data_IF_567533126396
#
_entry.id   IF_567533126396
#
_cell.length_a   1.000
_cell.length_b   1.000
_cell.length_c   1.000
_cell.angle_alpha   90.00
_cell.angle_beta   90.00
_cell.angle_gamma   90.00
#
_symmetry.space_group_name_H-M   'P 1'
#
loop_
_entity.id
_entity.type
_entity.pdbx_description
1 polymer ?
#
# COMPACT_ATOMS: atom_id res chain seq x y z
N UNK A 1 -3.30 -16.91 -6.33
CA UNK A 1 -3.53 -15.40 -6.66
C UNK A 1 -4.77 -15.08 -5.63
N UNK A 2 -5.85 -14.82 -5.54
CA UNK A 2 -6.76 -15.39 -3.87
C UNK A 2 -5.78 -15.37 -2.71
N UNK A 3 -5.36 -16.28 -3.05
CA UNK A 3 -4.02 -16.96 -2.26
C UNK A 3 -3.19 -16.40 -1.34
N UNK A 4 -2.63 -15.57 -2.54
CA UNK A 4 -1.68 -14.16 -1.78
C UNK A 4 -2.57 -13.22 -0.87
N UNK A 5 -3.40 -13.11 -1.53
CA UNK A 5 -4.13 -11.57 -0.67
C UNK A 5 -4.68 -12.20 0.59
N UNK A 6 -4.82 -13.30 0.30
CA UNK A 6 -5.60 -13.67 1.69
C UNK A 6 -4.34 -14.05 2.85
N UNK A 7 -2.55 -14.82 2.14
CA UNK A 7 -1.94 -14.21 2.93
C UNK A 7 -1.59 -13.23 3.71
N UNK A 8 -1.98 -11.68 3.24
CA UNK A 8 -1.50 -10.65 2.77
C UNK A 8 -2.63 -10.24 3.87
N UNK A 9 -4.00 -10.49 3.82
CA UNK A 9 -4.74 -10.67 4.31
C UNK A 9 -4.97 -10.65 6.31
N UNK A 10 -4.40 -11.58 6.47
CA UNK A 10 -4.09 -12.45 7.30
C UNK A 10 -3.20 -11.64 8.11
N UNK A 11 -2.07 -11.82 7.77
CA UNK A 11 -0.96 -10.63 8.47
C UNK A 11 -1.33 -9.52 8.87
N UNK A 12 -1.99 -8.43 8.07
CA UNK A 12 -3.03 -7.19 8.28
C UNK A 12 -3.98 -7.33 9.65
N UNK A 13 -4.69 -8.43 9.45
CA UNK A 13 -5.87 -8.60 10.64
C UNK A 13 -5.34 -9.05 12.08
N UNK A 14 -4.02 -10.10 11.77
CA UNK A 14 -3.29 -10.89 13.04
C UNK A 14 -2.18 -9.39 13.58
N UNK A 15 -1.91 -9.03 13.19
CA UNK A 15 -0.52 -7.89 13.34
C UNK A 15 -0.69 -6.64 13.57
N UNK A 16 -1.93 -6.53 12.69
CA UNK A 16 -2.28 -4.46 12.80
C UNK A 16 -3.41 -4.18 13.07
N UNK A 17 -4.29 -5.12 14.30
CA UNK A 17 -5.37 -4.84 14.67
C UNK A 17 -6.08 -3.87 15.51
N UNK A 18 -4.63 -3.08 15.74
CA UNK A 18 -4.80 -1.75 16.80
C UNK A 18 -5.16 -0.53 16.03
N UNK A 19 -4.19 -0.43 14.87
CA UNK A 19 -4.78 0.57 13.66
C UNK A 19 -5.85 0.09 12.57
N UNK A 20 -6.43 -1.55 12.05
CA UNK A 20 -7.02 -2.16 11.19
C UNK A 20 -8.72 -2.14 11.64
N UNK A 21 -9.24 -1.64 10.92
CA UNK A 21 -11.03 -1.91 11.17
C UNK A 21 -11.48 -3.07 10.39
N UNK A 22 -10.75 -2.76 8.99
CA UNK A 22 -11.55 -4.02 8.28
C UNK A 22 -10.63 -4.10 7.35
N UNK A 23 -10.94 -5.85 6.98
CA UNK A 23 -10.28 -5.29 5.04
C UNK A 23 -10.75 -6.34 4.17
N UNK A 24 -10.80 -5.42 3.00
CA UNK A 24 -11.58 -6.40 1.71
C UNK A 24 -11.15 -6.50 0.27
N UNK A 25 -11.23 -7.85 -0.08
CA UNK A 25 -10.35 -7.97 -1.61
C UNK A 25 -11.67 -7.75 -2.60
N UNK A 26 -11.44 -6.67 -3.26
CA UNK A 26 -12.18 -5.59 -4.16
C UNK A 26 -12.23 -6.45 -5.52
N UNK A 27 -12.38 -6.48 -6.92
CA UNK A 27 -12.25 -6.69 -8.38
C UNK A 27 -12.31 -7.53 -8.66
N UNK A 28 -12.47 -8.35 -9.57
CA UNK A 28 -12.09 -10.11 -10.34
C UNK A 28 -11.45 -10.67 -9.50
N UNK A 29 -11.78 -11.43 -8.60
CA UNK A 29 -10.36 -12.64 -8.35
C UNK A 29 -9.56 -13.00 -9.15
N UNK A 30 -9.01 -12.31 -9.83
CA UNK A 30 -7.86 -12.43 -10.98
C UNK A 30 -6.91 -11.40 -10.85
N UNK A 31 -5.53 -12.27 -10.75
CA UNK A 31 -4.49 -10.85 -10.99
C UNK A 31 -4.59 -9.41 -11.66
N UNK A 32 -4.00 -8.56 -11.64
CA UNK A 32 -4.31 -7.50 -12.09
C UNK A 32 -5.76 -6.79 -12.09
N UNK A 33 -6.53 -7.35 -11.58
CA UNK A 33 -7.73 -7.24 -11.72
C UNK A 33 -8.40 -6.68 -10.47
N UNK A 34 -8.00 -7.77 -9.29
CA UNK A 34 -7.89 -7.60 -7.56
C UNK A 34 -7.44 -6.09 -7.55
N UNK A 35 -7.60 -5.66 -5.77
CA UNK A 35 -6.92 -5.51 -4.88
C UNK A 35 -7.48 -5.65 -3.54
N UNK A 36 -6.55 -5.84 -2.47
CA UNK A 36 -6.50 -5.83 -1.18
C UNK A 36 -6.84 -4.41 -0.34
N UNK A 37 -7.95 -3.96 -0.13
CA UNK A 37 -8.71 -2.71 0.74
C UNK A 37 -8.40 -3.09 2.33
N UNK A 38 -7.48 -1.74 2.94
CA UNK A 38 -7.69 -1.72 4.10
C UNK A 38 -8.20 -0.78 4.89
N UNK A 39 -9.31 -1.13 5.81
CA UNK A 39 -9.93 0.10 6.19
C UNK A 39 -9.16 0.36 7.49
N UNK A 40 -8.92 1.68 7.71
CA UNK A 40 -8.09 1.85 8.99
C UNK A 40 -9.24 2.59 10.07
N UNK A 41 -9.38 2.74 11.62
CA UNK A 41 -9.94 3.53 12.78
C UNK A 41 -10.14 4.15 12.13
N UNK A 42 -9.48 5.11 11.58
CA UNK A 42 -9.21 6.80 11.08
C UNK A 42 -10.11 7.43 9.84
N UNK A 43 -10.47 5.94 9.64
CA UNK A 43 -11.68 6.34 8.24
C UNK A 43 -10.45 6.60 6.36
N UNK A 44 -9.43 6.53 6.89
CA UNK A 44 -8.61 6.33 5.77
C UNK A 44 -8.49 5.13 5.16
N UNK A 45 -7.89 4.48 3.78
CA UNK A 45 -7.51 3.07 3.65
C UNK A 45 -6.32 3.13 2.83
N UNK A 46 -6.01 1.60 2.77
CA UNK A 46 -4.71 1.36 2.05
C UNK A 46 -5.41 0.40 0.84
N UNK A 47 -4.97 0.61 -0.58
CA UNK A 47 -5.08 0.04 -1.81
C UNK A 47 -3.83 -0.73 -1.71
N UNK A 48 -3.68 -1.86 -1.65
CA UNK A 48 -3.00 -3.29 -2.00
C UNK A 48 -3.25 -4.02 -3.84
N UNK A 49 -2.19 -2.99 -5.08
CA UNK A 49 -2.87 -3.58 -5.89
C UNK A 49 -1.39 -4.28 -6.59
N UNK A 50 -1.22 -5.89 -7.08
CA UNK A 50 -0.20 -6.57 -7.67
C UNK A 50 -0.70 -7.18 -9.00
N UNK A 51 0.43 -7.37 -9.68
CA UNK A 51 0.58 -7.98 -10.97
C UNK A 51 1.05 -9.44 -10.89
N UNK A 52 0.89 -9.94 -11.50
CA UNK A 52 1.27 -11.56 -11.92
C UNK A 52 3.14 -11.29 -12.47
N UNK A 53 3.47 -9.76 -13.15
CA UNK A 53 4.36 -9.02 -13.90
C UNK A 53 5.75 -8.43 -12.70
N UNK A 54 5.21 -8.64 -11.08
CA UNK A 54 5.23 -8.19 -10.52
C UNK A 54 5.54 -6.13 -10.48
N UNK A 55 4.49 -5.92 -10.93
CA UNK A 55 3.93 -4.59 -11.05
C UNK A 55 3.26 -4.44 -9.66
N UNK A 56 3.28 -3.29 -9.15
CA UNK A 56 2.37 -3.28 -7.71
C UNK A 56 2.51 -1.54 -7.45
N UNK A 57 0.96 -1.38 -6.64
CA UNK A 57 1.09 -0.49 -6.06
C UNK A 57 0.25 -0.50 -4.49
N UNK A 58 0.70 0.56 -3.67
CA UNK A 58 0.11 0.41 -2.48
C UNK A 58 -0.06 1.71 -2.25
N UNK A 59 -1.23 2.07 -2.18
CA UNK A 59 -1.81 3.44 -2.22
C UNK A 59 -2.46 4.06 -1.01
N UNK A 60 -2.19 4.30 -0.06
CA UNK A 60 -2.81 5.37 1.11
C UNK A 60 -3.58 6.28 1.14
N UNK A 61 -4.74 6.39 0.56
CA UNK A 61 -5.79 7.33 0.59
C UNK A 61 -6.34 7.88 1.63
N UNK A 62 -5.96 8.94 2.33
CA UNK A 62 -6.57 10.20 2.85
C UNK A 62 -6.35 11.35 3.17
N UNK A 63 -7.03 11.71 1.74
CA UNK A 63 -7.33 13.67 1.27
C UNK A 63 -7.87 13.51 2.45
N UNK A 64 -9.32 12.60 2.77
CA UNK A 64 -10.66 13.74 2.69
C UNK A 64 -10.20 12.81 5.21
N UNK A 65 -9.35 13.22 5.29
CA UNK A 65 -9.20 13.18 6.18
C UNK A 65 -8.12 14.37 6.49
N UNK A 66 -6.67 14.37 5.54
CA UNK A 66 -5.62 14.86 6.02
C UNK A 66 -5.33 15.40 4.72
N UNK A 67 -5.65 16.01 3.70
CA UNK A 67 -5.53 16.23 2.16
C UNK A 67 -4.24 15.88 1.53
N UNK A 68 -4.19 14.25 2.31
CA UNK A 68 -2.72 14.08 1.57
C UNK A 68 -2.56 12.31 1.31
N UNK A 69 -1.68 12.23 0.30
CA UNK A 69 -1.59 11.10 -0.41
C UNK A 69 -0.13 10.10 -0.16
N UNK A 70 -0.29 8.83 0.39
CA UNK A 70 1.10 8.17 0.08
C UNK A 70 1.07 6.95 -0.80
N UNK A 71 1.69 6.85 -1.77
CA UNK A 71 2.05 5.80 -3.02
C UNK A 71 2.89 5.48 -3.54
N UNK A 72 3.26 4.28 -2.66
CA UNK A 72 4.66 3.44 -3.42
C UNK A 72 3.99 2.73 -4.59
N UNK A 73 4.71 2.99 -5.96
CA UNK A 73 4.79 1.96 -7.11
C UNK A 73 5.95 1.93 -7.77
N UNK A 74 5.62 1.02 -8.52
CA UNK A 74 6.89 0.60 -9.86
C UNK A 74 6.63 1.28 -11.02
N UNK A 75 5.68 1.77 -11.61
CA UNK A 75 5.51 2.43 -12.88
C UNK A 75 6.53 2.50 -13.61
N UNK A 76 7.19 2.48 -14.59
CA UNK A 76 8.71 2.79 -15.26
C UNK A 76 8.70 4.10 -15.28
N UNK A 77 8.53 5.08 -14.52
CA UNK A 77 8.63 6.73 -14.72
C UNK A 77 9.76 7.15 -13.82
N UNK A 78 9.94 8.03 -13.63
CA UNK A 78 11.07 8.89 -13.17
C UNK A 78 12.47 8.08 -13.17
N UNK A 79 12.96 7.96 -14.27
CA UNK A 79 14.39 7.30 -14.77
C UNK A 79 15.34 7.45 -13.72
N UNK A 80 15.20 9.12 -13.02
CA UNK A 80 16.50 9.80 -12.30
C UNK A 80 16.67 9.08 -11.07
N UNK A 81 15.19 8.68 -10.44
CA UNK A 81 15.10 8.23 -8.82
C UNK A 81 16.20 7.40 -8.76
N UNK A 82 17.04 6.97 -7.65
CA UNK A 82 17.47 5.95 -7.45
C UNK A 82 17.09 4.71 -7.50
N UNK A 83 15.84 4.55 -7.05
CA UNK A 83 15.12 3.28 -6.38
C UNK A 83 14.47 2.93 -8.33
N UNK A 84 14.85 3.37 -9.29
CA UNK A 84 13.59 3.33 -10.29
C UNK A 84 13.70 1.82 -10.81
N UNK A 85 12.47 1.50 -10.91
CA UNK A 85 11.52 1.69 -11.40
C UNK A 85 10.09 1.99 -10.13
N UNK A 86 10.93 1.87 -8.76
CA UNK A 86 10.73 1.89 -7.56
C UNK A 86 10.30 3.51 -7.53
N UNK A 87 9.18 3.75 -6.52
CA UNK A 87 9.30 5.49 -6.40
C UNK A 87 7.82 5.48 -4.90
N UNK A 88 8.34 6.75 -4.57
CA UNK A 88 7.05 6.86 -3.57
C UNK A 88 6.15 8.42 -3.80
N UNK A 89 5.50 8.51 -3.66
CA UNK A 89 4.32 9.70 -3.66
C UNK A 89 4.39 9.98 -2.21
N UNK A 90 4.86 10.94 -1.66
CA UNK A 90 4.79 11.64 -0.42
C UNK A 90 4.35 13.01 -0.19
N UNK A 91 2.72 12.87 0.13
CA UNK A 91 2.17 14.05 0.77
C UNK A 91 1.09 13.89 -0.84
N UNK A 92 1.80 14.33 -1.49
CA UNK A 92 0.93 14.64 -3.28
C UNK A 92 1.55 13.79 -4.44
N UNK A 93 0.60 13.96 -5.41
CA UNK A 93 1.37 12.90 -6.66
C UNK A 93 2.48 13.40 -7.19
N UNK A 94 2.84 14.55 -6.94
CA UNK A 94 4.00 15.34 -7.12
C UNK A 94 5.23 15.25 -6.40
N UNK A 95 5.09 14.82 -5.04
CA UNK A 95 6.47 15.25 -4.72
C UNK A 95 6.94 13.36 -4.41
N UNK A 96 7.57 12.97 -5.43
CA UNK A 96 8.76 12.15 -5.94
C UNK A 96 9.60 11.76 -4.91
N UNK A 97 9.98 10.34 -4.22
CA UNK A 97 11.15 10.55 -3.16
C UNK A 97 11.10 8.93 -3.81
N UNK A 98 12.67 8.28 -3.38
CA UNK A 98 12.93 7.40 -3.84
C UNK A 98 12.13 6.07 -2.69
N UNK A 99 11.88 5.07 -3.17
CA UNK A 99 10.93 3.70 -2.28
C UNK A 99 12.28 2.53 -2.34
N UNK A 100 12.30 2.50 -0.87
CA UNK A 100 12.93 1.06 -0.54
C UNK A 100 12.37 -0.10 -0.27
N UNK A 101 11.17 0.21 -0.39
CA UNK A 101 10.10 -1.16 -0.19
C UNK A 101 10.78 -2.58 -0.53
N UNK A 102 10.48 -3.42 0.36
CA UNK A 102 10.69 -4.65 -0.35
C UNK A 102 9.85 -5.31 -1.27
N UNK A 103 10.56 -6.06 -2.52
CA UNK A 103 9.60 -6.74 -3.73
C UNK A 103 8.69 -7.73 -3.72
N UNK A 104 8.89 -8.85 -1.86
CA UNK A 104 8.35 -9.62 -1.51
C UNK A 104 7.12 -8.95 -1.29
N UNK A 105 6.00 -9.12 -1.26
CA UNK A 105 4.68 -8.15 -0.92
C UNK A 105 3.96 -8.58 0.31
N UNK A 106 4.46 -9.90 1.30
CA UNK A 106 4.90 -10.14 2.58
C UNK A 106 5.23 -8.98 3.62
N UNK A 107 6.85 -8.42 2.88
CA UNK A 107 7.66 -8.23 3.51
C UNK A 107 7.46 -6.47 3.35
N UNK A 108 6.91 -6.06 2.50
CA UNK A 108 6.45 -4.51 1.50
C UNK A 108 5.48 -4.13 2.41
N UNK A 109 4.08 -5.17 2.63
CA UNK A 109 3.02 -4.42 3.54
C UNK A 109 3.18 -4.39 4.89
N UNK A 110 4.08 -5.02 5.14
CA UNK A 110 4.52 -4.76 6.83
C UNK A 110 5.56 -3.18 7.11
N UNK A 111 6.14 -3.09 5.97
CA UNK A 111 7.31 -2.21 6.35
C UNK A 111 6.07 -0.43 5.38
N UNK A 112 5.15 -0.84 4.74
CA UNK A 112 4.08 0.32 5.00
C UNK A 112 3.54 0.42 6.03
N UNK A 113 2.36 -0.48 6.26
CA UNK A 113 1.51 -0.65 7.58
C UNK A 113 2.54 -0.26 8.81
N UNK A 114 3.82 -0.38 8.60
CA UNK A 114 4.71 0.12 9.84
C UNK A 114 4.58 1.39 10.11
N UNK A 115 4.68 1.96 8.56
CA UNK A 115 5.32 3.87 8.36
C UNK A 115 3.62 4.24 8.69
N UNK A 116 2.72 3.68 8.08
CA UNK A 116 1.16 4.34 8.54
C UNK A 116 1.02 4.07 9.97
N UNK A 117 1.13 3.43 10.54
CA UNK A 117 0.89 3.34 11.96
C UNK A 117 2.07 4.62 12.75
N UNK A 118 2.60 4.41 12.46
CA UNK A 118 3.92 5.65 13.21
C UNK A 118 3.29 7.32 12.82
N UNK A 119 2.69 7.00 11.61
CA UNK A 119 1.72 8.51 11.09
C UNK A 119 0.78 8.89 11.92
N UNK A 120 -0.34 7.15 11.95
CA UNK A 120 -1.51 7.70 12.85
C UNK A 120 -0.99 7.82 14.15
N UNK A 121 -0.34 7.17 14.89
CA UNK A 121 0.26 7.91 16.46
C UNK A 121 0.70 8.96 16.10
N UNK A 122 1.04 9.79 15.86
CA UNK A 122 1.52 11.02 15.61
C UNK A 122 0.37 11.78 15.04
N UNK A 123 -0.78 11.60 14.56
CA UNK A 123 -1.79 12.76 14.51
C UNK A 123 -2.82 13.01 15.41
#
# INVERSE_FOLDING_TARGET
MIKLYNKLKTIVESEYKDIVASTKILGKRTIGSAKLRIFFKDQSYLDIWLSSSGKYSSHWEQRAQRGIIYRHDNAPDFPHIKTHPQHLHDGNEKSIQPSYIDTNPAIAIKQVLTVIKQKLEKA
#
